data_IF_540759749281
#
_entry.id   IF_540759749281
#
_cell.length_a   1.000
_cell.length_b   1.000
_cell.length_c   1.000
_cell.angle_alpha   90.00
_cell.angle_beta   90.00
_cell.angle_gamma   90.00
#
_symmetry.space_group_name_H-M   'P 1'
#
loop_
_entity.id
_entity.type
_entity.pdbx_description
1 polymer ?
#
# COMPACT_ATOMS: atom_id res chain seq x y z
N UNK A 1 1.77 13.41 21.16
CA UNK A 1 1.36 13.82 19.91
C UNK A 1 2.46 13.65 18.67
N UNK A 2 4.09 14.60 19.19
CA UNK A 2 4.89 14.02 17.91
C UNK A 2 5.22 12.90 17.12
N UNK A 3 5.35 11.50 18.35
CA UNK A 3 5.84 10.10 18.16
C UNK A 3 4.53 9.88 17.17
N UNK A 4 3.40 9.87 17.02
CA UNK A 4 1.81 9.53 16.36
C UNK A 4 1.84 10.39 15.10
N UNK A 5 2.41 11.73 14.96
CA UNK A 5 2.32 12.32 13.71
C UNK A 5 3.56 12.04 12.78
N UNK A 6 4.55 11.39 13.61
CA UNK A 6 5.95 11.14 13.14
C UNK A 6 5.62 9.55 12.47
N UNK A 7 5.14 8.31 13.40
CA UNK A 7 4.76 7.78 12.50
C UNK A 7 3.88 7.32 11.60
N UNK A 8 2.96 7.98 11.98
CA UNK A 8 1.87 8.20 10.55
C UNK A 8 2.69 8.95 8.95
N UNK A 9 3.37 10.13 9.47
CA UNK A 9 4.34 10.42 7.82
C UNK A 9 4.97 9.71 7.64
N UNK A 10 6.13 8.78 8.53
CA UNK A 10 6.87 7.86 7.76
C UNK A 10 6.17 7.06 7.80
N UNK A 11 4.91 6.14 7.80
CA UNK A 11 4.01 5.15 7.18
C UNK A 11 3.77 5.78 5.86
N UNK A 12 3.31 7.03 6.17
CA UNK A 12 2.61 7.53 4.59
C UNK A 12 4.09 7.93 3.59
N UNK A 13 4.90 8.35 3.96
CA UNK A 13 5.93 8.77 3.26
C UNK A 13 6.88 7.32 2.83
N UNK A 14 7.13 6.37 3.45
CA UNK A 14 7.09 4.83 2.96
C UNK A 14 6.46 4.37 2.00
N UNK A 15 4.70 3.93 2.32
CA UNK A 15 4.17 4.06 0.94
C UNK A 15 3.83 4.91 -0.47
N UNK A 16 4.26 5.73 0.14
CA UNK A 16 4.37 7.01 -1.45
C UNK A 16 5.73 6.68 -2.40
N UNK A 17 6.52 6.52 -1.17
CA UNK A 17 8.09 6.11 -1.87
C UNK A 17 8.04 4.70 -2.89
N UNK A 18 7.27 3.66 -2.67
CA UNK A 18 6.87 2.37 -3.42
C UNK A 18 7.09 3.00 -4.72
N UNK A 19 5.83 4.28 -5.06
CA UNK A 19 5.62 4.69 -6.40
C UNK A 19 6.58 4.76 -7.36
N UNK A 20 7.47 5.48 -6.94
CA UNK A 20 9.06 5.96 -7.90
C UNK A 20 9.73 4.73 -8.05
N UNK A 21 9.75 3.85 -7.29
CA UNK A 21 11.14 2.61 -7.38
C UNK A 21 10.26 1.39 -7.89
N UNK A 22 8.90 1.35 -8.00
CA UNK A 22 8.16 0.30 -8.86
C UNK A 22 8.32 1.39 -10.45
N UNK A 23 8.24 2.42 -10.75
CA UNK A 23 7.97 2.99 -11.25
C UNK A 23 9.45 3.50 -12.34
N UNK A 24 10.58 3.24 -11.35
CA UNK A 24 12.13 3.11 -12.18
C UNK A 24 12.35 1.98 -12.42
N UNK A 25 11.85 0.59 -11.67
CA UNK A 25 11.84 -0.99 -12.16
C UNK A 25 11.07 -0.96 -13.26
N UNK A 26 10.28 -0.68 -13.52
CA UNK A 26 9.18 -1.00 -15.21
C UNK A 26 9.76 0.07 -16.03
N UNK A 27 10.12 1.10 -16.14
CA UNK A 27 11.05 2.03 -16.81
C UNK A 27 11.82 0.94 -18.18
N UNK A 28 12.79 0.64 -17.46
CA UNK A 28 13.55 -0.51 -18.43
C UNK A 28 12.77 -1.01 -19.52
N UNK A 29 11.69 -1.74 -19.07
CA UNK A 29 10.83 -2.59 -20.00
C UNK A 29 9.98 -1.59 -20.82
N UNK A 30 9.14 -0.69 -20.46
CA UNK A 30 8.32 -0.33 -21.09
C UNK A 30 8.49 1.54 -21.83
N UNK A 31 9.65 2.34 -21.37
CA UNK A 31 10.01 3.08 -21.75
C UNK A 31 9.86 4.72 -20.59
N UNK A 32 10.29 5.52 -20.88
CA UNK A 32 9.69 6.90 -20.05
C UNK A 32 8.74 7.61 -20.74
N UNK A 33 7.41 6.41 -21.37
CA UNK A 33 6.40 7.27 -21.81
C UNK A 33 5.34 8.26 -20.71
N UNK A 34 4.56 8.98 -21.12
CA UNK A 34 3.88 9.67 -20.34
C UNK A 34 2.76 8.54 -19.60
N UNK A 35 2.89 7.58 -20.63
CA UNK A 35 1.06 6.66 -20.17
C UNK A 35 2.34 5.73 -19.10
N UNK A 36 2.90 5.71 -18.54
CA UNK A 36 3.49 4.61 -17.61
C UNK A 36 3.67 5.52 -16.56
N UNK A 37 3.22 6.92 -16.55
CA UNK A 37 3.77 7.42 -15.63
C UNK A 37 2.28 7.33 -15.04
N UNK A 38 1.02 8.26 -16.09
CA UNK A 38 0.16 7.89 -15.95
C UNK A 38 -0.72 7.16 -15.16
N UNK A 39 -0.66 5.58 -15.89
CA UNK A 39 -0.81 4.02 -15.01
C UNK A 39 -0.25 3.83 -13.63
N UNK A 40 1.12 4.33 -13.25
CA UNK A 40 1.54 4.22 -12.27
C UNK A 40 0.93 5.07 -11.18
N UNK A 41 0.70 6.15 -11.77
CA UNK A 41 -0.47 6.86 -10.50
C UNK A 41 -1.95 6.42 -10.16
N UNK A 42 -2.33 5.99 -11.74
CA UNK A 42 -3.97 5.61 -11.50
C UNK A 42 -3.72 4.34 -10.57
N UNK A 43 -3.05 4.01 -10.83
CA UNK A 43 -2.67 2.15 -10.28
C UNK A 43 -2.83 2.68 -8.92
N UNK A 44 -1.39 3.64 -8.54
CA UNK A 44 -1.43 3.81 -6.71
C UNK A 44 -2.70 4.66 -6.18
N UNK A 45 -3.35 5.40 -6.72
CA UNK A 45 -4.85 6.16 -6.64
C UNK A 45 -5.88 4.85 -5.97
N UNK A 46 -6.19 4.29 -7.10
CA UNK A 46 -6.75 3.01 -7.07
C UNK A 46 -6.27 2.12 -5.63
N UNK A 47 -5.59 1.64 -5.77
CA UNK A 47 -5.15 0.68 -4.71
C UNK A 47 -4.75 1.60 -3.55
N UNK A 48 -4.86 2.70 -3.07
CA UNK A 48 -5.16 3.79 -1.98
C UNK A 48 -6.24 3.74 -1.50
N UNK A 49 -6.54 3.72 -2.17
CA UNK A 49 -8.60 3.97 -2.24
C UNK A 49 -9.05 2.67 -1.71
N UNK A 50 -8.93 1.40 -2.42
CA UNK A 50 -9.29 0.10 -1.91
C UNK A 50 -8.36 -0.02 -0.51
N UNK A 51 -7.25 0.15 -0.44
CA UNK A 51 -6.90 0.40 1.10
C UNK A 51 -7.61 1.02 2.25
N UNK A 52 -8.01 2.06 2.14
CA UNK A 52 -9.08 2.96 2.86
C UNK A 52 -10.64 2.15 3.24
N UNK A 53 -11.27 1.72 1.61
CA UNK A 53 -12.19 1.14 1.95
C UNK A 53 -12.25 -0.20 2.58
N UNK A 54 -11.09 -0.67 2.45
CA UNK A 54 -10.44 -2.42 3.26
C UNK A 54 -10.89 -2.22 5.25
N UNK A 55 -9.97 -0.85 4.91
CA UNK A 55 -9.69 -0.32 6.45
C UNK A 55 -11.11 -0.10 7.28
N UNK A 56 -11.88 0.61 6.45
CA UNK A 56 -13.28 0.60 7.01
C UNK A 56 -14.30 -0.06 6.83
N UNK A 57 -13.82 -0.66 6.01
CA UNK A 57 -15.02 -1.97 5.90
C UNK A 57 -14.52 -3.23 7.30
N UNK A 58 -13.29 -3.08 7.57
CA UNK A 58 -12.60 -3.69 8.61
C UNK A 58 -13.28 -3.96 9.75
N UNK A 59 -12.79 -2.03 10.17
CA UNK A 59 -13.20 -1.65 11.21
C UNK A 59 -14.67 -1.51 11.55
N UNK A 60 -15.67 -0.96 10.67
CA UNK A 60 -16.94 -1.43 10.86
C UNK A 60 -17.41 -2.61 11.06
N UNK A 61 -16.70 -3.77 10.10
CA UNK A 61 -17.76 -5.21 9.96
C UNK A 61 -16.97 -6.36 11.03
N UNK A 62 -15.84 -6.15 11.69
CA UNK A 62 -14.72 -7.11 11.81
C UNK A 62 -14.89 -7.18 13.66
N UNK A 63 -15.17 -7.67 14.93
CA UNK A 63 -14.52 -7.54 16.11
C UNK A 63 -13.26 -7.32 16.09
N UNK A 64 -12.43 -6.81 16.84
CA UNK A 64 -10.87 -6.91 17.13
C UNK A 64 -10.20 -7.91 16.75
N UNK A 65 -10.71 -9.15 17.39
CA UNK A 65 -10.21 -10.54 17.41
C UNK A 65 -10.08 -10.66 16.20
N UNK A 66 -10.98 -10.49 14.99
CA UNK A 66 -11.17 -11.09 13.78
C UNK A 66 -10.04 -10.11 12.88
N UNK A 67 -10.48 -9.24 12.99
CA UNK A 67 -9.21 -7.94 11.99
C UNK A 67 -7.65 -8.42 13.13
N UNK A 68 -7.68 -8.91 13.53
CA UNK A 68 -6.46 -9.14 14.29
C UNK A 68 -5.72 -10.34 13.61
N UNK A 69 -6.86 -11.55 13.82
CA UNK A 69 -6.63 -12.73 13.10
C UNK A 69 -6.21 -12.70 11.27
N UNK A 70 -6.94 -11.98 10.40
CA UNK A 70 -7.07 -11.24 9.44
C UNK A 70 -5.67 -10.89 8.96
N UNK A 71 -5.45 -9.80 10.09
CA UNK A 71 -4.02 -8.95 9.58
C UNK A 71 -2.86 -9.88 9.59
N UNK A 72 -2.98 -10.44 10.94
CA UNK A 72 -1.85 -11.57 10.91
C UNK A 72 -1.94 -12.95 9.96
N UNK A 73 -2.74 -13.29 9.58
CA UNK A 73 -3.13 -14.19 8.54
C UNK A 73 -2.36 -13.45 7.13
N UNK A 74 -2.83 -11.99 6.41
CA UNK A 74 -1.95 -11.61 5.59
C UNK A 74 -0.62 -11.42 6.04
N UNK A 75 -0.25 -10.83 6.89
CA UNK A 75 1.66 -11.28 7.08
C UNK A 75 1.76 -12.28 6.72
N UNK A 76 1.68 -13.34 7.20
CA UNK A 76 1.62 -15.15 6.99
C UNK A 76 1.82 -15.01 5.40
N UNK A 77 0.80 -14.84 4.79
CA UNK A 77 1.28 -14.88 3.37
C UNK A 77 1.88 -14.22 2.58
N UNK A 78 2.21 -13.04 3.13
CA UNK A 78 2.85 -12.03 2.18
C UNK A 78 4.92 -12.96 2.67
N UNK A 79 4.76 -13.46 4.05
CA UNK A 79 6.06 -14.21 3.50
C UNK A 79 6.21 -15.37 2.74
N UNK A 80 5.41 -15.42 2.41
CA UNK A 80 5.27 -16.56 0.97
C UNK A 80 5.56 -16.24 -0.69
N UNK A 81 5.80 -15.15 -0.13
CA UNK A 81 6.34 -14.33 -1.42
C UNK A 81 7.56 -13.18 -0.76
N UNK A 82 8.30 -13.71 0.10
CA UNK A 82 9.62 -13.61 -0.40
C UNK A 82 10.39 -14.43 -1.10
N UNK A 83 11.33 -13.97 -1.54
CA UNK A 83 12.37 -14.59 -2.42
C UNK A 83 13.22 -15.06 -1.47
#
# INVERSE_FOLDING_TARGET
MPLFASTILLSAFLLFLVQPIIAKQILPWFGGTSAVWTTCLVFFQVVLLAGYTYSHLTTRYLSPKKQARLHIALLAVSLLFLP
#
